data_IF_362185500611
#
_entry.id   IF_362185500611
#
_cell.length_a   1.000
_cell.length_b   1.000
_cell.length_c   1.000
_cell.angle_alpha   90.00
_cell.angle_beta   90.00
_cell.angle_gamma   90.00
#
_symmetry.space_group_name_H-M   'P 1'
#
loop_
_entity.id
_entity.type
_entity.pdbx_description
1 polymer ?
#
# COMPACT_ATOMS: atom_id res chain seq x y z
N UNK A 1 -19.81 -5.04 -1.43
CA UNK A 1 -19.50 -4.95 -2.77
C UNK A 1 -18.21 -6.22 -3.74
N UNK A 2 -17.50 -5.71 -3.21
CA UNK A 2 -16.56 -7.46 -3.96
C UNK A 2 -16.84 -8.65 -3.44
N UNK A 3 -17.58 -8.56 -2.17
CA UNK A 3 -18.10 -10.37 -2.08
C UNK A 3 -18.94 -10.35 -2.83
N UNK A 4 -19.94 -9.45 -3.51
CA UNK A 4 -21.10 -9.38 -4.39
C UNK A 4 -20.74 -10.13 -5.73
N UNK A 5 -19.65 -9.19 -6.05
CA UNK A 5 -19.10 -9.16 -7.06
C UNK A 5 -18.65 -10.36 -7.02
N UNK A 6 -17.48 -11.11 -6.44
CA UNK A 6 -17.51 -12.67 -6.21
C UNK A 6 -18.23 -13.96 -6.53
N UNK A 7 -19.31 -13.40 -5.88
CA UNK A 7 -19.97 -14.82 -5.69
C UNK A 7 -21.27 -14.49 -6.38
N UNK A 8 -21.69 -13.45 -6.63
CA UNK A 8 -23.24 -13.33 -7.06
C UNK A 8 -23.03 -13.39 -8.80
N UNK A 9 -22.16 -12.72 -9.38
CA UNK A 9 -21.90 -12.35 -10.31
C UNK A 9 -20.71 -13.03 -11.06
N UNK A 10 -19.99 -13.45 -10.64
CA UNK A 10 -18.62 -14.39 -11.04
C UNK A 10 -18.67 -15.80 -10.42
N UNK A 11 -19.93 -16.11 -9.62
CA UNK A 11 -19.99 -17.32 -9.29
C UNK A 11 -19.10 -18.36 -8.62
N UNK A 12 -18.47 -17.35 -7.77
CA UNK A 12 -17.52 -18.58 -7.03
C UNK A 12 -18.30 -18.95 -5.86
N UNK A 13 -17.96 -20.43 -5.51
CA UNK A 13 -18.10 -20.74 -4.32
C UNK A 13 -17.09 -21.07 -3.36
N UNK A 14 -17.29 -20.95 -2.24
CA UNK A 14 -16.73 -21.17 -1.08
C UNK A 14 -17.12 -22.47 -0.17
N UNK A 15 -15.87 -23.46 -0.01
CA UNK A 15 -15.79 -24.28 0.84
C UNK A 15 -14.71 -24.28 2.06
N UNK A 16 -15.74 -24.29 3.77
CA UNK A 16 -15.17 -23.88 4.41
C UNK A 16 -15.29 -25.12 5.58
N UNK A 17 -13.82 -25.65 6.21
CA UNK A 17 -13.61 -26.93 7.13
C UNK A 17 -12.54 -26.39 8.03
N UNK A 18 -12.67 -27.05 8.99
CA UNK A 18 -11.81 -26.41 10.16
C UNK A 18 -12.61 -26.20 11.60
N UNK A 19 -12.27 -25.14 11.94
CA UNK A 19 -12.29 -24.48 13.20
C UNK A 19 -13.33 -23.84 13.14
N UNK A 20 -14.03 -23.07 13.73
CA UNK A 20 -15.12 -22.31 13.69
C UNK A 20 -14.70 -20.47 14.48
N UNK A 21 -14.24 -19.94 13.47
CA UNK A 21 -14.07 -18.41 13.66
C UNK A 21 -14.73 -17.48 15.00
N UNK A 22 -16.00 -17.94 14.80
CA UNK A 22 -16.68 -17.73 16.16
C UNK A 22 -16.73 -17.95 17.66
N UNK A 23 -16.39 -19.02 17.45
CA UNK A 23 -15.99 -19.34 19.26
C UNK A 23 -14.64 -18.94 19.70
N UNK A 24 -14.66 -18.03 20.11
CA UNK A 24 -13.72 -17.06 21.59
C UNK A 24 -13.87 -16.12 21.24
N UNK A 25 -13.07 -15.03 22.16
CA UNK A 25 -12.35 -13.70 22.10
C UNK A 25 -12.06 -13.11 20.45
N UNK A 26 -12.37 -11.67 20.07
CA UNK A 26 -12.42 -11.35 18.70
C UNK A 26 -10.61 -10.80 18.48
N UNK A 27 -9.81 -10.80 18.65
CA UNK A 27 -8.61 -10.39 18.75
C UNK A 27 -7.73 -11.55 18.22
N UNK A 28 -7.34 -11.59 16.50
CA UNK A 28 -6.58 -12.64 16.04
C UNK A 28 -4.95 -12.23 15.43
N UNK A 29 -4.69 -12.76 14.74
CA UNK A 29 -3.59 -13.19 14.19
C UNK A 29 -3.75 -14.16 13.12
N UNK A 30 -4.16 -13.62 11.90
CA UNK A 30 -4.67 -14.62 10.40
C UNK A 30 -3.48 -15.11 9.74
N UNK A 31 -2.56 -15.84 9.90
CA UNK A 31 -1.89 -16.54 8.93
C UNK A 31 -2.04 -17.33 7.44
N UNK A 32 -1.97 -16.88 6.34
CA UNK A 32 -2.59 -17.31 5.48
C UNK A 32 -1.69 -18.17 4.18
N UNK A 33 -1.42 -18.94 3.18
CA UNK A 33 -0.30 -19.26 2.63
C UNK A 33 -0.89 -18.21 1.17
N UNK A 34 0.63 -17.63 0.72
CA UNK A 34 0.41 -16.94 -0.83
C UNK A 34 0.45 -17.49 -2.09
N UNK A 35 -0.56 -18.07 -2.54
CA UNK A 35 -0.62 -18.76 -4.07
C UNK A 35 -0.67 -17.55 -5.67
N UNK A 36 -1.79 -16.60 -5.17
CA UNK A 36 -2.10 -15.90 -6.25
C UNK A 36 -2.13 -14.24 -5.52
N UNK A 37 -1.84 -13.20 -6.64
CA UNK A 37 -1.70 -12.11 -6.02
C UNK A 37 -3.43 -11.65 -5.01
N UNK A 38 -4.38 -12.20 -5.55
CA UNK A 38 -5.41 -11.91 -5.46
C UNK A 38 -6.25 -13.15 -4.21
N UNK A 39 -5.52 -13.77 -3.36
CA UNK A 39 -5.99 -14.22 -1.95
C UNK A 39 -6.22 -13.52 -0.78
N UNK A 40 -5.65 -12.50 -0.67
CA UNK A 40 -6.54 -11.22 0.24
C UNK A 40 -7.91 -10.88 -0.14
N UNK A 41 -8.59 -11.11 -1.45
CA UNK A 41 -9.49 -10.64 -2.04
C UNK A 41 -10.60 -11.83 -1.18
N UNK A 42 -10.28 -13.02 -1.38
CA UNK A 42 -11.05 -14.38 -1.50
C UNK A 42 -11.24 -14.22 0.33
N UNK A 43 -10.49 -13.76 1.09
CA UNK A 43 -10.73 -13.61 2.51
C UNK A 43 -11.43 -12.82 3.00
N UNK A 44 -12.51 -12.21 2.08
CA UNK A 44 -13.51 -11.31 2.81
C UNK A 44 -14.91 -12.18 2.32
N UNK A 45 -14.72 -13.26 1.83
CA UNK A 45 -15.79 -13.86 1.23
C UNK A 45 -15.97 -15.10 3.02
N UNK A 46 -14.47 -15.64 3.21
CA UNK A 46 -14.53 -16.30 5.18
C UNK A 46 -14.91 -15.50 5.53
N UNK A 47 -14.39 -14.72 5.67
CA UNK A 47 -14.82 -13.03 7.16
C UNK A 47 -16.36 -13.08 7.30
N UNK A 48 -16.92 -12.83 5.54
CA UNK A 48 -18.48 -12.57 5.56
C UNK A 48 -19.36 -13.51 6.24
N UNK A 49 -18.83 -14.91 6.08
CA UNK A 49 -19.88 -15.88 7.06
C UNK A 49 -20.03 -15.82 8.52
N UNK A 50 -18.48 -15.14 9.36
CA UNK A 50 -18.69 -15.21 10.68
C UNK A 50 -19.04 -13.96 11.11
N UNK A 51 -19.40 -12.64 10.19
CA UNK A 51 -19.81 -11.54 10.44
C UNK A 51 -18.28 -10.98 10.61
N UNK A 52 -17.38 -11.23 10.60
CA UNK A 52 -15.99 -10.58 11.29
C UNK A 52 -15.33 -9.64 10.13
N UNK A 53 -16.34 -8.87 9.21
CA UNK A 53 -15.69 -8.02 8.04
C UNK A 53 -15.25 -6.98 8.36
N UNK A 54 -16.04 -6.32 9.46
CA UNK A 54 -15.06 -5.19 9.88
C UNK A 54 -14.29 -5.16 10.76
N UNK A 55 -13.92 -5.93 11.42
CA UNK A 55 -12.75 -6.20 12.13
C UNK A 55 -11.68 -6.67 11.37
N UNK A 56 -11.42 -6.99 10.02
CA UNK A 56 -10.11 -7.51 9.20
C UNK A 56 -9.37 -6.54 8.74
N UNK A 57 -8.43 -6.33 9.26
CA UNK A 57 -7.13 -5.64 8.84
C UNK A 57 -6.38 -6.49 7.88
N UNK A 58 -5.52 -5.96 6.71
CA UNK A 58 -4.50 -7.00 6.10
C UNK A 58 -3.26 -5.92 6.11
N UNK A 59 -2.13 -6.99 6.22
CA UNK A 59 -0.99 -6.71 6.13
C UNK A 59 -0.51 -6.51 4.92
N UNK A 60 -0.41 -5.25 4.45
CA UNK A 60 -0.33 -4.63 2.72
C UNK A 60 1.86 -4.49 2.62
N UNK A 61 1.95 -4.07 0.78
CA UNK A 61 2.72 -3.79 0.65
C UNK A 61 3.07 -2.46 1.06
N UNK A 62 4.18 -1.45 1.45
CA UNK A 62 3.79 0.11 1.48
C UNK A 62 3.47 1.17 -0.20
N UNK A 63 4.05 0.18 -1.22
CA UNK A 63 3.59 0.81 -2.67
C UNK A 63 2.61 0.69 -2.48
N UNK A 64 1.34 -0.15 -2.27
CA UNK A 64 0.16 -0.07 -2.90
C UNK A 64 -0.48 0.71 -1.75
N UNK A 65 -0.42 2.20 -0.64
CA UNK A 65 -0.55 3.10 -0.30
C UNK A 65 -1.14 3.67 -1.57
N UNK A 66 -0.21 3.80 -2.59
CA UNK A 66 -0.20 4.85 -3.51
C UNK A 66 -1.36 4.71 -4.83
N UNK A 67 -1.72 3.54 -4.34
CA UNK A 67 -2.93 2.90 -5.72
C UNK A 67 -4.22 3.34 -5.03
N UNK A 68 -4.63 4.49 -6.16
CA UNK A 68 -5.80 5.23 -6.23
C UNK A 68 -7.13 4.50 -6.13
N UNK A 69 -8.27 4.82 -5.10
CA UNK A 69 -9.64 3.72 -4.61
C UNK A 69 -8.56 3.42 -3.48
N UNK A 70 -8.21 2.13 -3.99
CA UNK A 70 -8.07 0.78 -2.87
C UNK A 70 -7.38 0.95 -1.89
N UNK A 71 -5.98 1.20 -2.59
CA UNK A 71 -4.74 2.31 -1.48
C UNK A 71 -5.08 3.46 -0.17
N UNK A 72 -5.93 3.98 -0.91
CA UNK A 72 -6.28 5.34 0.08
C UNK A 72 -7.26 4.32 1.07
N UNK A 73 -8.73 3.66 0.21
CA UNK A 73 -9.28 3.72 1.24
C UNK A 73 -8.81 2.24 2.42
N UNK A 74 -7.67 1.84 2.18
CA UNK A 74 -7.17 0.51 2.90
C UNK A 74 -6.40 2.00 3.79
N UNK A 75 -5.99 2.73 3.34
CA UNK A 75 -5.31 3.97 4.83
C UNK A 75 -6.28 4.10 5.33
N UNK A 76 -6.92 4.86 4.87
CA UNK A 76 -8.41 4.98 5.93
C UNK A 76 -8.87 4.19 6.65
N UNK A 77 -9.04 2.56 6.54
CA UNK A 77 -9.49 1.70 6.86
C UNK A 77 -8.44 1.43 8.15
N UNK A 78 -7.13 2.07 7.86
CA UNK A 78 -6.22 1.64 9.25
C UNK A 78 -5.33 0.70 8.74
N UNK A 79 -5.06 0.34 7.53
CA UNK A 79 -4.69 -1.13 7.63
C UNK A 79 -2.92 -1.03 8.00
N UNK A 80 -2.06 -2.22 8.04
CA UNK A 80 -0.83 -2.00 8.46
C UNK A 80 -0.18 -2.34 7.17
N UNK A 81 0.75 -0.98 6.85
CA UNK A 81 2.29 -1.19 5.33
C UNK A 81 3.26 -1.60 5.76
N UNK A 82 3.98 -2.53 5.31
CA UNK A 82 5.21 -2.33 5.06
C UNK A 82 5.80 -2.30 4.00
N UNK A 83 7.72 -1.80 4.20
CA UNK A 83 8.47 -1.20 3.54
C UNK A 83 9.54 -2.51 2.99
N UNK A 84 9.02 -3.45 3.65
CA UNK A 84 10.39 -4.89 3.66
C UNK A 84 11.57 -4.06 4.25
N UNK A 85 11.63 -2.99 5.09
CA UNK A 85 12.97 -2.43 5.88
C UNK A 85 12.58 -2.99 7.07
N UNK A 86 13.54 -3.84 7.71
CA UNK A 86 13.37 -4.26 9.33
C UNK A 86 12.93 -3.49 9.88
N UNK A 87 14.39 -2.11 10.41
CA UNK A 87 14.09 -1.07 11.08
C UNK A 87 12.74 0.03 11.39
N UNK A 88 12.69 0.19 10.15
CA UNK A 88 11.54 0.93 9.80
C UNK A 88 10.10 0.55 10.11
N UNK A 89 10.01 -0.97 9.75
CA UNK A 89 9.30 -1.97 9.62
C UNK A 89 8.59 -2.14 10.95
N UNK A 90 9.54 -2.48 11.87
CA UNK A 90 9.46 -2.72 13.45
C UNK A 90 8.61 -1.45 14.38
N UNK A 91 9.35 -0.42 14.22
CA UNK A 91 8.62 1.13 14.61
C UNK A 91 7.06 1.43 13.89
N UNK A 92 6.80 0.66 12.96
CA UNK A 92 5.65 1.04 12.06
C UNK A 92 4.55 -0.41 13.06
N UNK A 93 5.30 -1.25 13.29
CA UNK A 93 4.47 -2.15 13.92
C UNK A 93 4.02 -2.29 15.35
N UNK A 94 4.79 -0.85 15.69
CA UNK A 94 4.65 -0.78 17.62
C UNK A 94 3.94 0.47 17.01
N UNK A 95 3.93 1.30 16.18
CA UNK A 95 3.04 2.42 16.68
C UNK A 95 1.81 2.09 15.75
N UNK A 96 1.75 0.98 15.34
CA UNK A 96 -0.18 0.70 14.36
C UNK A 96 -0.97 0.04 16.00
N UNK A 97 -0.17 -1.09 15.96
CA UNK A 97 -0.75 -1.65 17.24
C UNK A 97 -0.88 -1.12 18.60
N UNK A 98 -0.23 -0.12 18.79
CA UNK A 98 -0.55 1.12 19.57
C UNK A 98 -2.16 1.98 19.52
N UNK A 99 -2.23 2.41 18.31
CA UNK A 99 -2.96 2.77 17.57
C UNK A 99 -4.38 1.76 17.70
N UNK A 100 -4.56 0.16 17.70
CA UNK A 100 -4.92 -0.11 17.50
C UNK A 100 -5.82 -0.70 19.07
N UNK A 101 -5.03 -0.47 19.93
CA UNK A 101 -4.85 -0.68 21.41
C UNK A 101 -5.51 0.67 22.14
N UNK A 102 -5.55 1.75 21.44
CA UNK A 102 -6.29 2.93 21.84
C UNK A 102 -7.64 3.26 21.26
N UNK A 103 -7.84 2.49 19.88
CA UNK A 103 -9.35 2.87 19.34
C UNK A 103 -10.15 1.51 20.44
N UNK A 104 -9.53 0.46 20.91
CA UNK A 104 -10.17 -0.65 21.36
C UNK A 104 -11.17 -1.75 20.46
N UNK A 105 -10.70 -1.39 19.30
CA UNK A 105 -11.67 -1.78 18.40
C UNK A 105 -11.16 -3.22 18.29
N UNK A 106 -12.66 -4.67 17.91
CA UNK A 106 -12.05 -5.83 17.48
C UNK A 106 -10.81 -5.77 16.22
N UNK A 107 -10.04 -6.70 16.08
CA UNK A 107 -9.12 -6.83 15.18
C UNK A 107 -8.69 -8.26 15.01
N UNK A 108 -8.74 -8.56 13.34
CA UNK A 108 -8.39 -9.69 12.87
C UNK A 108 -7.30 -9.21 11.98
N UNK A 109 -6.08 -9.51 12.37
CA UNK A 109 -4.85 -9.35 11.17
C UNK A 109 -4.37 -10.02 9.90
N UNK A 110 -4.83 -10.11 9.13
CA UNK A 110 -4.74 -11.18 8.36
C UNK A 110 -3.03 -10.73 7.89
N UNK A 111 -1.76 -11.81 8.26
CA UNK A 111 -0.84 -11.71 7.32
C UNK A 111 -0.09 -12.59 6.18
N UNK A 112 0.90 -12.25 4.98
CA UNK A 112 1.04 -13.95 4.65
C UNK A 112 2.69 -13.74 5.04
N UNK A 113 3.18 -14.93 5.61
CA UNK A 113 4.30 -14.47 6.32
C UNK A 113 5.29 -15.43 5.07
N UNK A 114 5.39 -15.97 3.97
CA UNK A 114 5.68 -15.54 2.76
C UNK A 114 6.53 -14.56 1.93
N UNK A 115 5.87 -13.70 2.37
CA UNK A 115 5.94 -12.47 2.34
C UNK A 115 6.21 -11.60 0.76
N UNK A 116 5.31 -12.64 -0.39
CA UNK A 116 5.67 -12.65 -1.84
C UNK A 116 4.80 -13.82 -2.28
N UNK A 117 4.30 -13.66 -3.47
CA UNK A 117 3.67 -14.99 -4.34
C UNK A 117 4.24 -15.82 -4.77
N UNK A 118 3.83 -17.24 -4.46
CA UNK A 118 4.43 -18.62 -5.37
C UNK A 118 4.42 -18.10 -6.99
N UNK A 119 5.38 -17.96 -7.06
CA UNK A 119 5.39 -18.30 -8.47
C UNK A 119 7.10 -18.90 -8.95
N UNK A 120 7.41 -19.81 -10.38
CA UNK A 120 8.33 -20.49 -10.39
C UNK A 120 9.90 -20.07 -10.31
N UNK A 121 9.80 -18.68 -9.82
CA UNK A 121 11.20 -17.97 -9.70
C UNK A 121 10.89 -17.97 -7.89
N UNK A 122 10.07 -17.51 -7.32
CA UNK A 122 10.02 -16.99 -6.27
C UNK A 122 10.11 -18.17 -5.60
N UNK A 123 9.82 -19.36 -5.68
CA UNK A 123 10.01 -20.70 -5.50
C UNK A 123 11.48 -21.18 -5.44
N UNK A 124 12.12 -21.68 -6.31
CA UNK A 124 13.61 -21.58 -6.43
C UNK A 124 14.14 -20.50 -5.95
N UNK A 125 14.09 -19.77 -5.65
CA UNK A 125 14.46 -18.53 -4.71
C UNK A 125 14.01 -19.36 -3.31
N UNK A 126 13.41 -19.44 -2.84
CA UNK A 126 12.82 -19.55 -1.60
C UNK A 126 13.22 -20.75 -0.95
N UNK A 127 13.13 -22.20 -1.90
CA UNK A 127 13.91 -23.52 -1.66
C UNK A 127 15.86 -23.05 -1.56
N UNK A 128 16.06 -22.43 -2.76
CA UNK A 128 17.58 -22.38 -2.20
C UNK A 128 17.98 -21.76 -1.37
N UNK A 129 16.87 -21.08 -0.81
CA UNK A 129 17.03 -20.11 0.88
C UNK A 129 17.13 -21.09 1.90
N UNK A 130 15.94 -22.00 2.10
CA UNK A 130 15.66 -23.03 2.77
C UNK A 130 17.24 -24.46 2.31
N UNK A 131 17.15 -24.69 1.77
CA UNK A 131 18.70 -25.57 1.67
C UNK A 131 19.75 -25.02 1.76
N UNK A 132 20.07 -23.98 2.12
CA UNK A 132 20.79 -23.29 2.91
C UNK A 132 21.04 -23.23 4.16
N UNK A 133 20.19 -23.29 4.67
CA UNK A 133 19.42 -23.25 6.67
C UNK A 133 19.55 -24.57 7.25
N UNK A 134 20.36 -24.92 8.04
CA UNK A 134 20.20 -26.39 8.88
C UNK A 134 18.77 -26.63 9.26
N UNK A 135 17.60 -25.49 9.39
CA UNK A 135 16.69 -25.32 10.15
C UNK A 135 15.45 -26.33 9.10
N UNK A 136 15.78 -25.49 7.75
CA UNK A 136 14.55 -25.96 6.98
C UNK A 136 14.76 -27.14 6.35
N UNK A 137 15.82 -26.79 5.37
CA UNK A 137 16.89 -28.31 4.55
C UNK A 137 16.04 -29.38 3.80
N UNK A 138 14.39 -29.18 3.49
CA UNK A 138 13.81 -29.37 2.35
C UNK A 138 12.63 -28.69 1.13
N UNK A 139 12.74 -28.80 0.37
CA UNK A 139 12.03 -27.57 -0.94
C UNK A 139 10.50 -27.49 -0.40
N UNK A 140 10.18 -26.92 -0.69
CA UNK A 140 8.09 -26.80 -1.06
C UNK A 140 7.55 -26.52 -2.42
N UNK A 141 6.79 -27.58 -3.03
CA UNK A 141 6.01 -26.93 -3.89
C UNK A 141 5.15 -26.02 -3.76
N UNK A 142 4.73 -26.77 -3.04
CA UNK A 142 2.55 -25.82 -2.63
C UNK A 142 2.81 -24.66 -1.99
N UNK A 143 3.47 -24.15 -1.67
CA UNK A 143 3.89 -23.11 -0.88
C UNK A 143 5.65 -22.12 -0.94
N UNK A 144 5.48 -20.83 -0.19
CA UNK A 144 7.25 -20.64 0.00
C UNK A 144 7.54 -20.67 1.37
N UNK A 145 8.60 -21.02 1.99
CA UNK A 145 8.87 -20.82 3.40
C UNK A 145 9.06 -19.65 4.07
N UNK A 146 8.00 -19.86 5.24
CA UNK A 146 7.73 -18.73 5.91
C UNK A 146 8.94 -17.85 6.29
N UNK A 147 8.42 -16.74 6.37
CA UNK A 147 9.60 -14.82 7.08
C UNK A 147 9.00 -14.99 8.76
N UNK A 148 10.16 -15.74 9.56
CA UNK A 148 9.76 -15.65 11.15
C UNK A 148 9.94 -14.58 11.21
N UNK A 149 10.89 -13.93 11.51
CA UNK A 149 11.15 -12.70 11.78
C UNK A 149 10.10 -11.84 11.96
N UNK A 150 9.40 -11.47 11.45
CA UNK A 150 8.50 -10.22 10.98
C UNK A 150 6.73 -10.60 12.14
N UNK A 151 6.80 -11.93 11.65
CA UNK A 151 5.62 -12.74 12.69
C UNK A 151 5.70 -12.94 14.09
N UNK A 152 6.81 -13.26 14.53
CA UNK A 152 7.82 -13.63 16.05
C UNK A 152 7.10 -12.20 16.63
N UNK A 153 8.05 -10.63 16.33
CA UNK A 153 7.47 -9.51 16.48
C UNK A 153 6.72 -9.26 16.33
N UNK A 154 5.72 -9.43 15.28
CA UNK A 154 4.34 -9.08 15.48
C UNK A 154 3.29 -9.70 16.90
N UNK A 155 3.61 -10.89 16.57
CA UNK A 155 3.02 -12.01 17.59
C UNK A 155 3.48 -10.97 19.15
N UNK A 156 4.49 -11.12 19.54
CA UNK A 156 5.28 -10.72 21.05
C UNK A 156 4.77 -9.15 20.76
N UNK A 157 4.52 -7.94 19.78
CA UNK A 157 4.17 -7.01 20.14
C UNK A 157 2.61 -7.26 20.16
N UNK A 158 1.72 -7.47 19.73
CA UNK A 158 0.27 -7.50 19.99
C UNK A 158 0.45 -8.61 21.60
N UNK A 159 1.19 -9.47 22.37
CA UNK A 159 1.21 -10.18 23.45
C UNK A 159 1.10 -9.31 24.35
N UNK A 160 2.03 -8.16 24.27
CA UNK A 160 2.93 -7.03 25.50
C UNK A 160 1.70 -6.18 25.39
N UNK A 161 0.87 -6.00 24.34
CA UNK A 161 -0.17 -5.40 24.28
C UNK A 161 -1.87 -5.68 24.61
N UNK A 162 -1.46 -6.86 25.42
CA UNK A 162 -2.48 -7.66 25.29
C UNK A 162 -4.27 -7.24 24.45
N UNK A 163 -3.59 -7.17 22.93
CA UNK A 163 -4.15 -7.21 21.69
C UNK A 163 -4.49 -8.81 21.14
N UNK A 164 -4.41 -9.95 21.72
CA UNK A 164 -4.57 -10.89 20.84
C UNK A 164 -4.76 -11.97 21.76
N UNK A 165 -5.31 -12.42 21.18
CA UNK A 165 -6.46 -14.13 22.03
C UNK A 165 -5.76 -15.38 21.58
N UNK A 166 -5.97 -15.35 19.71
CA UNK A 166 -5.88 -15.94 18.87
C UNK A 166 -5.02 -16.28 17.73
N UNK A 167 -4.44 -17.17 17.56
CA UNK A 167 -3.49 -17.23 16.38
C UNK A 167 -4.52 -18.06 15.06
N UNK A 168 -5.31 -17.82 14.29
CA UNK A 168 -5.85 -18.41 13.23
C UNK A 168 -4.88 -19.23 12.12
N UNK A 169 -4.78 -19.95 11.84
CA UNK A 169 -3.98 -20.91 10.49
C UNK A 169 -4.68 -21.36 9.69
N UNK A 170 -4.84 -20.65 8.51
CA UNK A 170 -5.78 -20.61 7.28
C UNK A 170 -4.72 -20.82 6.33
N UNK A 171 -5.44 -22.10 5.58
CA UNK A 171 -4.92 -22.94 3.93
C UNK A 171 -5.72 -22.48 2.77
N UNK A 172 -5.86 -22.08 2.12
CA UNK A 172 -6.48 -21.80 0.79
C UNK A 172 -6.02 -22.37 -0.51
N UNK A 173 -6.99 -23.09 -0.75
CA UNK A 173 -7.06 -24.02 -1.92
C UNK A 173 -7.36 -23.65 -3.24
N UNK A 174 -7.59 -23.97 -4.75
CA UNK A 174 -8.21 -23.85 -5.59
C UNK A 174 -8.60 -24.69 -6.29
N UNK A 175 -9.88 -25.04 -6.81
CA UNK A 175 -10.50 -25.90 -7.34
C UNK A 175 -10.34 -26.09 -9.21
N UNK A 176 -9.49 -26.23 -9.97
CA UNK A 176 -9.54 -26.12 -11.38
C UNK A 176 -8.06 -24.56 -11.89
N UNK A 177 -8.86 -23.70 -12.67
CA UNK A 177 -7.60 -22.75 -12.76
C UNK A 177 -8.00 -21.87 -11.79
N UNK A 178 -7.03 -21.01 -11.71
CA UNK A 178 -7.07 -20.04 -10.98
C UNK A 178 -6.07 -18.82 -11.20
N UNK A 179 -6.68 -17.14 -10.96
CA UNK A 179 -5.82 -16.62 -11.60
C UNK A 179 -4.45 -15.97 -10.65
N UNK A 180 -3.79 -15.88 -11.62
CA UNK A 180 -2.53 -15.71 -10.95
C UNK A 180 -2.45 -13.99 -10.52
N UNK A 181 -2.66 -13.19 -11.77
CA UNK A 181 -2.61 -11.28 -11.51
C UNK A 181 -3.84 -10.88 -11.60
N UNK A 182 -4.30 -9.48 -11.36
CA UNK A 182 -5.24 -8.40 -11.42
C UNK A 182 -5.92 -9.30 -13.20
N UNK A 183 -4.77 -9.13 -14.23
CA UNK A 183 -5.36 -9.09 -15.52
C UNK A 183 -5.91 -10.66 -15.83
N UNK A 184 -5.97 -11.69 -14.91
CA UNK A 184 -6.29 -12.87 -15.50
C UNK A 184 -7.87 -12.84 -15.03
N UNK A 185 -8.09 -11.87 -14.29
CA UNK A 185 -9.46 -11.69 -13.64
C UNK A 185 -10.17 -10.67 -14.71
N UNK A 186 -9.81 -9.66 -15.41
CA UNK A 186 -10.25 -9.28 -16.54
C UNK A 186 -10.75 -9.85 -18.04
N UNK A 187 -9.70 -11.52 -18.17
CA UNK A 187 -9.60 -11.94 -19.03
C UNK A 187 -10.93 -12.65 -18.39
N UNK A 188 -11.57 -13.26 -17.32
CA UNK A 188 -12.43 -14.17 -16.94
C UNK A 188 -12.17 -15.53 -16.67
N UNK A 189 -10.84 -15.27 -15.81
CA UNK A 189 -10.24 -16.50 -15.10
C UNK A 189 -10.79 -16.15 -13.59
N UNK A 190 -11.50 -17.43 -12.92
CA UNK A 190 -12.01 -17.29 -11.89
C UNK A 190 -12.20 -18.55 -11.05
N UNK A 191 -11.75 -19.14 -10.13
CA UNK A 191 -11.91 -20.21 -9.86
C UNK A 191 -13.32 -20.47 -9.47
N UNK A 192 -13.70 -21.72 -9.54
CA UNK A 192 -14.42 -22.16 -9.59
C UNK A 192 -15.06 -22.10 -8.39
N UNK A 193 -14.22 -22.48 -7.63
CA UNK A 193 -14.55 -23.03 -6.14
C UNK A 193 -13.22 -22.52 -5.45
N UNK A 194 -13.25 -22.08 -4.02
CA UNK A 194 -12.14 -21.81 -2.72
C UNK A 194 -12.79 -22.24 -1.76
N UNK A 195 -11.20 -23.32 -1.17
CA UNK A 195 -11.71 -24.17 -0.23
C UNK A 195 -10.77 -23.20 0.96
N UNK A 196 -11.38 -23.09 2.12
CA UNK A 196 -10.45 -22.58 3.22
C UNK A 196 -10.50 -24.00 4.35
N UNK A 197 -9.08 -24.27 4.92
CA UNK A 197 -9.10 -25.08 6.10
C UNK A 197 -8.74 -24.12 7.32
N UNK A 198 -9.45 -24.10 8.17
CA UNK A 198 -8.51 -23.37 9.11
C UNK A 198 -8.68 -24.62 10.52
N UNK A 199 -7.76 -24.36 11.58
CA UNK A 199 -7.24 -24.30 12.66
C UNK A 199 -6.47 -23.54 13.93
N UNK A 200 -7.54 -23.01 14.64
CA UNK A 200 -7.06 -22.27 15.51
C UNK A 200 -6.18 -22.76 16.91
N UNK A 201 -5.36 -21.58 17.52
CA UNK A 201 -4.71 -21.56 18.52
C UNK A 201 -5.02 -20.81 19.23
N UNK A 202 -5.01 -21.24 20.39
CA UNK A 202 -5.08 -19.72 21.33
C UNK A 202 -4.05 -20.00 21.66
N UNK A 203 -3.63 -18.36 22.00
CA UNK A 203 -2.35 -17.34 22.40
C UNK A 203 -1.24 -18.18 23.44
N UNK A 204 -2.52 -19.29 24.69
CA UNK A 204 -1.70 -19.18 25.73
C UNK A 204 -0.94 -20.99 25.52
N UNK A 205 -1.83 -21.67 24.71
CA UNK A 205 -1.07 -22.78 23.69
C UNK A 205 0.86 -22.81 22.80
N UNK A 206 0.43 -21.56 22.77
CA UNK A 206 1.68 -21.15 21.98
C UNK A 206 2.98 -20.27 22.43
N UNK A 207 4.29 -21.05 21.99
CA UNK A 207 5.27 -20.76 22.39
C UNK A 207 5.89 -19.31 22.91
N UNK A 208 6.01 -18.97 23.69
CA UNK A 208 6.81 -17.92 24.42
C UNK A 208 8.37 -17.17 23.57
N UNK A 209 9.45 -18.58 23.46
CA UNK A 209 10.28 -17.69 23.49
C UNK A 209 10.34 -17.52 21.52
N UNK A 210 11.57 -16.62 21.23
CA UNK A 210 11.33 -16.11 19.19
C UNK A 210 11.90 -17.72 18.73
N UNK A 211 12.74 -18.58 19.05
CA UNK A 211 12.90 -19.03 18.46
C UNK A 211 11.68 -20.39 18.16
N UNK A 212 11.16 -20.33 19.30
CA UNK A 212 10.39 -21.63 19.31
C UNK A 212 8.78 -21.58 18.44
N UNK A 213 8.57 -20.04 18.66
CA UNK A 213 7.53 -19.28 17.91
C UNK A 213 8.14 -19.36 16.33
N UNK A 214 9.21 -19.18 16.02
CA UNK A 214 9.86 -19.53 14.37
C UNK A 214 9.18 -20.76 13.86
N UNK A 215 9.81 -21.84 14.77
CA UNK A 215 9.44 -23.24 14.50
C UNK A 215 8.41 -23.83 14.85
N UNK A 216 7.21 -23.52 15.52
CA UNK A 216 6.04 -23.50 15.38
C UNK A 216 5.65 -23.11 14.13
N UNK A 217 5.73 -21.61 13.49
CA UNK A 217 5.54 -21.53 12.15
C UNK A 217 5.83 -21.90 11.06
N UNK A 218 7.38 -22.63 11.11
CA UNK A 218 7.42 -23.72 10.04
C UNK A 218 6.77 -24.77 10.34
N UNK A 219 6.82 -25.57 11.20
CA UNK A 219 5.44 -26.56 11.49
C UNK A 219 4.33 -26.41 10.94
N UNK A 220 3.82 -24.90 10.61
CA UNK A 220 2.31 -24.75 10.64
C UNK A 220 2.80 -24.70 9.12
N UNK A 221 3.93 -24.46 8.78
CA UNK A 221 4.14 -24.16 7.14
C UNK A 221 4.50 -25.62 6.25
N UNK A 222 4.69 -26.81 7.36
CA UNK A 222 5.08 -28.11 6.71
C UNK A 222 3.95 -28.68 6.72
N UNK A 223 2.69 -28.24 7.70
CA UNK A 223 1.28 -28.73 7.72
C UNK A 223 0.81 -28.28 6.63
N UNK A 224 0.95 -27.34 5.95
CA UNK A 224 0.06 -26.25 4.97
C UNK A 224 0.50 -27.23 3.69
N UNK A 225 1.65 -27.67 3.32
CA UNK A 225 2.82 -28.15 2.06
C UNK A 225 2.27 -29.47 1.83
N UNK A 226 2.33 -29.97 2.62
CA UNK A 226 1.27 -31.46 2.70
C UNK A 226 -0.23 -31.72 2.83
N UNK A 227 -1.21 -30.90 3.52
CA UNK A 227 -2.36 -30.68 3.23
C UNK A 227 -2.70 -30.03 1.68
N UNK A 228 -1.86 -29.13 0.87
CA UNK A 228 -2.33 -28.94 -0.41
C UNK A 228 -1.82 -29.84 -1.54
N UNK A 229 -0.83 -30.69 -1.11
CA UNK A 229 -0.29 -32.12 -1.68
C UNK A 229 -1.53 -32.44 -2.15
N UNK A 230 -2.16 -32.44 -0.78
CA UNK A 230 -3.15 -33.62 -0.67
C UNK A 230 -4.86 -33.78 -1.25
N UNK A 231 -4.99 -31.62 -1.30
CA UNK A 231 -5.96 -31.50 -1.72
C UNK A 231 -5.44 -31.58 -3.56
N UNK A 232 -4.56 -31.16 -3.97
CA UNK A 232 -4.49 -30.98 -5.45
C UNK A 232 -4.58 -33.11 -5.88
N UNK A 233 -4.62 -33.41 -5.48
CA UNK A 233 -4.94 -35.20 -5.68
C UNK A 233 -6.50 -35.31 -5.45
N UNK A 234 -7.00 -34.76 -4.48
CA UNK A 234 -8.45 -35.22 -4.19
C UNK A 234 -9.25 -34.05 -4.11
N UNK A 235 -9.10 -33.11 -4.64
CA UNK A 235 -10.01 -31.79 -4.83
C UNK A 235 -10.64 -31.24 -3.45
N UNK A 236 -10.27 -32.09 -2.00
CA UNK A 236 -10.77 -30.96 -0.88
C UNK A 236 -9.64 -31.69 0.36
N UNK A 237 -9.81 -30.76 1.14
CA UNK A 237 -9.06 -31.12 2.78
C UNK A 237 -10.02 -32.63 3.37
N UNK A 238 -8.64 -33.38 3.84
CA UNK A 238 -9.69 -34.81 4.49
C UNK A 238 -10.37 -34.45 5.90
N UNK A 239 -10.98 -33.07 6.27
CA UNK A 239 -11.64 -33.17 7.35
C UNK A 239 -13.11 -32.48 6.70
N UNK A 240 -13.99 -33.18 6.30
CA UNK A 240 -15.19 -32.98 5.63
C UNK A 240 -16.11 -33.14 7.07
N UNK A 241 -16.02 -34.06 7.99
CA UNK A 241 -16.82 -33.80 9.06
C UNK A 241 -17.00 -32.97 9.96
N UNK A 242 -16.04 -31.51 9.75
CA UNK A 242 -16.23 -30.23 10.17
C UNK A 242 -16.48 -28.84 9.20
N UNK A 243 -16.89 -29.70 7.88
CA UNK A 243 -17.51 -28.48 7.16
C UNK A 243 -18.32 -27.74 7.33
N UNK A 244 -17.93 -26.70 6.89
CA UNK A 244 -19.13 -25.05 7.82
C UNK A 244 -19.97 -24.83 6.99
N UNK A 245 -21.30 -26.09 7.04
CA UNK A 245 -22.52 -25.78 6.34
C UNK A 245 -23.81 -25.11 7.43
N UNK A 246 -24.00 -23.86 7.00
CA UNK A 246 -25.18 -23.41 7.76
C UNK A 246 -25.98 -22.73 6.60
N UNK A 247 -27.15 -23.08 6.30
CA UNK A 247 -27.77 -22.45 5.46
C UNK A 247 -28.52 -20.90 5.56
N UNK A 248 -28.52 -21.27 6.53
CA UNK A 248 -28.99 -19.62 7.55
C UNK A 248 -27.94 -18.47 7.60
N UNK A 249 -26.99 -19.19 7.98
CA UNK A 249 -25.61 -18.11 7.60
C UNK A 249 -25.70 -17.78 6.06
N UNK A 250 -25.47 -18.48 4.96
CA UNK A 250 -25.41 -18.04 3.98
C UNK A 250 -26.81 -17.33 3.56
N UNK A 251 -27.70 -17.87 3.26
CA UNK A 251 -28.85 -17.18 3.75
C UNK A 251 -28.77 -15.46 4.07
N UNK A 252 -28.50 -15.32 5.07
CA UNK A 252 -28.47 -14.02 5.87
C UNK A 252 -27.09 -13.11 4.98
N UNK A 253 -26.16 -13.60 4.74
CA UNK A 253 -24.61 -13.24 4.34
C UNK A 253 -25.09 -12.33 2.59
N UNK A 254 -25.81 -13.57 2.24
CA UNK A 254 -26.46 -13.39 0.70
C UNK A 254 -27.23 -11.67 0.81
N UNK A 255 -28.03 -11.89 2.00
CA UNK A 255 -29.11 -10.65 1.78
C UNK A 255 -28.11 -9.36 2.08
N UNK A 256 -27.22 -9.81 3.53
CA UNK A 256 -26.61 -8.68 3.31
C UNK A 256 -25.86 -7.97 2.89
N UNK A 257 -25.08 -8.73 1.83
CA UNK A 257 -24.10 -8.63 0.49
C UNK A 257 -25.10 -7.29 -0.72
N UNK A 258 -26.65 -8.66 -0.54
CA UNK A 258 -27.02 -7.37 -1.89
C UNK A 258 -27.62 -6.11 -1.56
N UNK A 259 -28.37 -6.06 -0.32
CA UNK A 259 -28.60 -4.79 0.51
C UNK A 259 -27.76 -3.90 0.75
N UNK A 260 -26.37 -4.18 0.54
CA UNK A 260 -25.11 -3.60 0.55
C UNK A 260 -25.15 -3.03 -0.77
N UNK A 261 -25.02 -3.73 -1.77
CA UNK A 261 -24.75 -3.32 -3.27
C UNK A 261 -25.70 -2.65 -3.56
N UNK A 262 -27.01 -2.71 -2.95
CA UNK A 262 -28.76 -1.74 -3.55
C UNK A 262 -28.07 -0.53 -2.73
N UNK A 263 -28.07 -0.22 -1.39
CA UNK A 263 -27.34 1.11 -1.28
C UNK A 263 -26.86 1.36 -1.74
N UNK A 264 -25.16 0.87 -2.20
CA UNK A 264 -24.36 1.35 -2.74
C UNK A 264 -24.56 2.02 -4.27
N UNK A 265 -25.47 1.11 -4.87
CA UNK A 265 -25.95 1.89 -6.23
C UNK A 265 -26.56 3.12 -6.23
N UNK A 266 -27.79 3.17 -5.08
CA UNK A 266 -28.50 4.55 -4.67
C UNK A 266 -27.47 5.86 -4.38
N UNK A 267 -26.30 5.05 -3.87
CA UNK A 267 -25.33 6.21 -3.30
C UNK A 267 -25.17 7.02 -4.59
N UNK A 268 -24.34 6.23 -4.94
CA UNK A 268 -23.90 6.51 -6.56
C UNK A 268 -24.69 7.45 -7.35
N UNK A 269 -26.29 6.92 -7.60
CA UNK A 269 -27.46 7.60 -8.71
C UNK A 269 -27.30 9.05 -7.63
N UNK A 270 -27.68 9.06 -6.43
CA UNK A 270 -27.66 10.45 -5.46
C UNK A 270 -26.91 11.35 -5.70
N UNK A 271 -25.44 10.85 -5.57
CA UNK A 271 -24.41 11.32 -5.81
C UNK A 271 -23.93 12.35 -7.32
N UNK A 272 -24.57 10.76 -8.48
CA UNK A 272 -24.89 12.03 -9.72
C UNK A 272 -25.92 13.06 -9.48
N UNK A 273 -26.80 12.24 -9.16
CA UNK A 273 -27.93 13.22 -9.29
C UNK A 273 -27.73 14.58 -8.51
N UNK A 274 -27.45 14.94 -7.76
CA UNK A 274 -26.90 16.11 -6.82
C UNK A 274 -26.89 17.40 -8.24
N UNK A 275 -25.40 17.29 -8.31
CA UNK A 275 -24.93 18.01 -9.44
C UNK A 275 -25.99 18.45 -10.84
N UNK A 276 -26.72 17.88 -11.07
CA UNK A 276 -28.08 17.98 -12.32
C UNK A 276 -30.07 18.32 -11.59
N UNK A 277 -29.48 18.29 -10.07
CA UNK A 277 -31.04 18.57 -9.47
C UNK A 277 -30.94 20.11 -8.79
N UNK A 278 -29.83 20.10 -9.00
CA UNK A 278 -29.68 22.15 -8.19
C UNK A 278 -29.28 22.70 -9.37
N UNK A 279 -30.27 22.72 -10.81
CA UNK A 279 -30.53 23.84 -11.66
C UNK A 279 -31.87 24.59 -11.39
N UNK A 280 -31.57 25.71 -10.95
CA UNK A 280 -32.36 27.25 -10.92
C UNK A 280 -34.24 26.37 -11.16
N UNK A 281 -34.86 26.59 -9.94
CA UNK A 281 -35.86 27.11 -9.48
C UNK A 281 -36.10 28.94 -9.35
N UNK A 282 -35.35 29.23 -10.29
CA UNK A 282 -35.88 30.75 -10.27
C UNK A 282 -37.25 31.18 -10.36
N UNK A 283 -37.97 31.93 -9.83
CA UNK A 283 -39.82 32.06 -10.07
C UNK A 283 -39.52 33.42 -10.92
N UNK A 284 -40.47 33.10 -11.80
CA UNK A 284 -40.49 33.97 -12.71
C UNK A 284 -41.08 35.72 -12.70
N UNK A 285 -40.61 36.45 -12.20
CA UNK A 285 -40.98 37.79 -11.86
C UNK A 285 -40.20 38.67 -12.38
N UNK A 286 -40.07 39.72 -12.97
CA UNK A 286 -39.74 40.50 -13.48
C UNK A 286 -38.20 40.63 -14.35
N UNK A 287 -38.14 40.17 -15.63
CA UNK A 287 -36.80 39.98 -16.30
C UNK A 287 -36.68 41.43 -16.89
N UNK A 288 -35.92 41.78 -16.68
CA UNK A 288 -35.13 42.82 -17.23
C UNK A 288 -34.02 42.88 -17.83
N UNK A 289 -33.94 43.72 -19.20
CA UNK A 289 -33.00 43.25 -20.19
C UNK A 289 -31.76 44.87 -20.06
N UNK A 290 -30.38 44.24 -19.95
CA UNK A 290 -28.87 45.03 -19.88
C UNK A 290 -28.40 44.56 -21.23
N UNK A 291 -27.42 45.31 -21.61
CA UNK A 291 -26.09 45.63 -22.53
C UNK A 291 -24.73 45.66 -21.46
N UNK A 292 -23.75 44.28 -21.66
CA UNK A 292 -22.60 44.30 -21.26
C UNK A 292 -21.70 44.23 -22.77
N UNK A 293 -20.25 45.30 -22.28
CA UNK A 293 -19.79 45.86 -23.50
C UNK A 293 -18.47 45.22 -22.88
N UNK A 294 -17.90 44.10 -23.96
CA UNK A 294 -16.97 43.23 -23.55
C UNK A 294 -15.71 43.97 -24.01
N UNK A 295 -14.28 43.30 -23.42
CA UNK A 295 -13.00 44.31 -23.82
C UNK A 295 -12.68 44.10 -25.14
N UNK A 296 -13.00 43.21 -26.39
CA UNK A 296 -13.61 43.35 -27.55
C UNK A 296 -14.38 43.97 -28.78
N UNK A 297 -15.07 44.87 -27.87
CA UNK A 297 -15.80 46.15 -28.52
C UNK A 297 -17.37 45.46 -28.32
N UNK A 298 -17.73 43.61 -28.38
CA UNK A 298 -18.81 43.22 -28.23
C UNK A 298 -19.77 43.57 -27.89
N UNK A 299 -21.70 43.60 -28.22
CA UNK A 299 -22.01 43.97 -27.05
C UNK A 299 -22.41 42.59 -26.65
N UNK A 300 -22.61 42.19 -25.37
CA UNK A 300 -23.41 40.82 -24.58
C UNK A 300 -25.31 41.42 -24.16
N UNK A 301 -26.02 40.73 -24.59
CA UNK A 301 -27.34 41.06 -24.09
C UNK A 301 -27.44 39.82 -22.94
N UNK A 302 -28.03 40.79 -22.26
CA UNK A 302 -28.16 39.41 -20.98
C UNK A 302 -29.84 39.86 -20.20
N UNK A 303 -30.47 39.01 -19.85
CA UNK A 303 -31.94 39.18 -19.36
C UNK A 303 -31.38 38.80 -17.88
N UNK A 304 -31.87 39.64 -17.11
CA UNK A 304 -31.59 39.90 -15.72
C UNK A 304 -32.39 40.53 -14.82
N UNK A 305 -32.64 40.09 -13.29
CA UNK A 305 -33.55 40.11 -12.66
C UNK A 305 -33.20 41.63 -11.29
N UNK A 306 -33.64 42.44 -11.47
CA UNK A 306 -33.03 43.70 -10.50
C UNK A 306 -32.85 43.31 -9.15
N UNK A 307 -32.99 42.24 -8.73
CA UNK A 307 -32.23 41.71 -7.48
C UNK A 307 -30.84 40.69 -7.39
N UNK A 308 -30.46 40.60 -8.90
CA UNK A 308 -29.06 39.74 -9.09
C UNK A 308 -28.23 40.90 -8.77
N UNK A 309 -27.14 40.31 -8.35
CA UNK A 309 -25.99 40.72 -7.71
C UNK A 309 -24.89 40.94 -8.55
N UNK A 310 -24.23 42.05 -8.72
CA UNK A 310 -22.84 41.92 -9.51
C UNK A 310 -21.96 40.84 -9.62
N UNK A 311 -22.20 39.93 -8.86
CA UNK A 311 -20.76 38.43 -8.94
C UNK A 311 -21.71 37.92 -9.61
N UNK A 312 -22.95 37.77 -9.98
CA UNK A 312 -23.46 36.92 -10.41
C UNK A 312 -23.97 37.41 -11.83
N UNK A 313 -23.60 38.31 -12.24
CA UNK A 313 -23.62 39.20 -13.75
C UNK A 313 -22.47 38.54 -14.37
N UNK A 314 -20.84 38.96 -13.24
CA UNK A 314 -20.03 38.31 -13.47
C UNK A 314 -19.49 36.70 -13.73
N UNK A 315 -20.45 35.97 -13.45
CA UNK A 315 -20.18 34.35 -13.56
C UNK A 315 -20.80 34.14 -15.26
N UNK A 316 -21.95 35.33 -15.42
CA UNK A 316 -22.97 34.79 -16.62
C UNK A 316 -21.73 35.29 -18.19
N UNK A 317 -21.21 36.43 -17.37
CA UNK A 317 -19.62 37.05 -18.32
C UNK A 317 -18.90 35.77 -18.74
N UNK A 318 -18.27 35.50 -17.52
CA UNK A 318 -17.51 34.35 -17.59
C UNK A 318 -17.72 32.91 -18.28
N UNK A 319 -19.28 32.81 -18.23
CA UNK A 319 -19.93 31.30 -18.78
C UNK A 319 -19.67 31.95 -20.93
N UNK A 320 -19.11 33.20 -20.69
CA UNK A 320 -19.70 33.53 -22.63
C UNK A 320 -18.16 33.63 -22.90
N UNK A 321 -17.81 34.85 -22.54
CA UNK A 321 -16.10 35.04 -22.74
C UNK A 321 -15.02 34.03 -22.15
N UNK A 322 -15.14 33.70 -21.01
CA UNK A 322 -13.97 32.39 -20.67
C UNK A 322 -13.16 33.47 -19.93
N UNK A 323 -13.69 34.88 -19.73
CA UNK A 323 -12.54 35.78 -18.33
C UNK A 323 -13.47 34.70 -17.02
N UNK A 324 -12.27 34.71 -16.13
CA UNK A 324 -13.02 34.38 -14.74
C UNK A 324 -13.34 35.35 -14.16
N UNK A 325 -14.68 35.03 -13.31
CA UNK A 325 -15.36 36.47 -12.35
C UNK A 325 -14.08 37.26 -11.64
N UNK A 326 -13.29 36.63 -10.82
CA UNK A 326 -12.01 37.29 -10.08
C UNK A 326 -11.49 38.25 -10.78
N UNK A 327 -10.99 38.07 -12.24
CA UNK A 327 -10.21 38.69 -12.64
C UNK A 327 -11.28 39.77 -13.96
N UNK A 328 -12.52 40.03 -13.20
CA UNK A 328 -13.37 41.07 -14.19
C UNK A 328 -13.88 41.99 -13.02
N UNK A 329 -13.80 43.25 -13.74
CA UNK A 329 -14.53 44.60 -12.99
C UNK A 329 -15.36 44.95 -14.25
N UNK A 330 -17.10 45.18 -13.41
CA UNK A 330 -18.06 45.54 -14.02
C UNK A 330 -18.04 47.18 -13.57
N UNK A 331 -18.26 48.27 -14.40
CA UNK A 331 -18.19 49.27 -14.58
C UNK A 331 -20.19 50.12 -15.02
N UNK A 332 -20.45 51.25 -14.55
CA UNK A 332 -21.88 51.77 -15.10
C UNK A 332 -21.25 53.37 -14.76
N UNK A 333 -21.32 54.41 -16.58
CA UNK A 333 -20.57 55.28 -16.37
C UNK A 333 -19.24 56.03 -16.06
N UNK A 334 -18.59 54.69 -15.79
CA UNK A 334 -17.04 54.80 -15.00
C UNK A 334 -17.30 54.46 -13.84
N UNK A 335 -17.60 53.97 -12.94
CA UNK A 335 -17.74 54.10 -11.53
C UNK A 335 -17.67 51.69 -11.83
N UNK A 336 -17.17 51.56 -10.69
CA UNK A 336 -16.73 50.45 -10.51
C UNK A 336 -17.87 49.57 -9.65
N UNK A 337 -18.50 48.73 -10.07
CA UNK A 337 -19.39 48.29 -9.28
C UNK A 337 -18.89 47.00 -8.17
N UNK A 338 -19.64 46.90 -6.96
CA UNK A 338 -19.44 46.08 -6.11
C UNK A 338 -20.06 44.94 -6.19
N UNK A 339 -19.24 43.94 -5.64
CA UNK A 339 -19.63 42.04 -6.06
C UNK A 339 -20.74 41.71 -4.85
N UNK A 340 -21.07 41.85 -4.38
CA UNK A 340 -22.03 42.50 -3.11
C UNK A 340 -23.11 42.91 -3.19
N UNK A 341 -23.50 43.95 -3.93
CA UNK A 341 -24.48 44.74 -4.52
C UNK A 341 -25.34 44.27 -5.57
N UNK A 342 -26.62 44.47 -5.47
CA UNK A 342 -27.52 44.21 -6.85
C UNK A 342 -27.37 44.88 -7.46
N UNK A 343 -27.78 44.51 -8.58
CA UNK A 343 -28.16 45.22 -9.83
C UNK A 343 -29.60 46.78 -9.59
N UNK A 344 -30.11 46.73 -8.91
CA UNK A 344 -30.97 48.10 -8.32
C UNK A 344 -30.24 49.11 -7.32
N UNK A 345 -29.78 48.40 -6.45
CA UNK A 345 -28.58 48.95 -5.70
C UNK A 345 -27.85 49.76 -6.22
N UNK A 346 -27.28 49.65 -7.47
CA UNK A 346 -26.08 49.57 -8.45
C UNK A 346 -26.90 51.08 -9.48
N UNK A 347 -27.95 50.88 -9.07
CA UNK A 347 -28.71 52.28 -10.13
C UNK A 347 -29.08 51.20 -11.53
N UNK A 348 -28.88 50.31 -11.67
CA UNK A 348 -28.84 49.69 -13.33
C UNK A 348 -29.91 49.51 -13.25
N UNK A 349 -30.49 50.12 -14.52
CA UNK A 349 -31.99 49.89 -15.25
C UNK A 349 -31.99 49.18 -16.92
N UNK A 350 -33.21 49.32 -16.75
CA UNK A 350 -33.37 48.48 -17.94
C UNK A 350 -33.22 49.35 -19.23
N UNK A 351 -32.02 48.65 -20.13
CA UNK A 351 -31.17 48.95 -21.38
C UNK A 351 -30.04 49.16 -20.89
N UNK A 352 -29.88 49.62 -20.02
CA UNK A 352 -28.03 49.90 -19.39
C UNK A 352 -27.20 49.48 -19.72
N UNK A 353 -25.88 49.85 -19.82
CA UNK A 353 -24.72 49.35 -20.55
C UNK A 353 -23.65 49.50 -19.36
N UNK A 354 -23.16 48.38 -19.08
CA UNK A 354 -22.24 47.77 -18.03
C UNK A 354 -20.94 47.73 -18.98
N UNK A 355 -19.99 47.70 -18.63
CA UNK A 355 -18.38 47.87 -19.11
C UNK A 355 -17.75 46.75 -18.52
N UNK A 356 -16.64 45.95 -19.24
CA UNK A 356 -16.02 45.16 -18.50
C UNK A 356 -14.59 45.57 -19.08
N UNK A 357 -13.95 45.27 -17.75
CA UNK A 357 -12.55 45.81 -17.53
C UNK A 357 -12.04 44.40 -16.82
N UNK A 358 -10.30 44.52 -17.26
CA UNK A 358 -9.62 43.40 -16.39
C UNK A 358 -8.68 43.90 -15.26
N UNK A 359 -9.02 43.76 -14.15
CA UNK A 359 -7.71 43.66 -12.95
C UNK A 359 -6.67 43.50 -13.29
N UNK A 360 -5.59 44.35 -13.64
CA UNK A 360 -4.47 43.98 -14.01
C UNK A 360 -3.46 43.82 -12.82
N UNK A 361 -3.80 43.09 -12.22
CA UNK A 361 -2.85 41.95 -10.99
C UNK A 361 -1.38 42.40 -11.81
N UNK A 362 -0.46 42.36 -11.05
CA UNK A 362 0.81 42.80 -11.74
C UNK A 362 1.76 41.64 -11.83
N UNK A 363 1.72 40.43 -12.14
CA UNK A 363 1.56 39.03 -12.63
C UNK A 363 2.59 38.92 -11.48
N UNK A 364 1.73 37.68 -10.70
CA UNK A 364 2.70 36.79 -9.70
C UNK A 364 3.81 36.15 -10.03
N UNK A 365 5.15 36.35 -9.86
CA UNK A 365 5.98 35.57 -10.31
C UNK A 365 5.99 34.11 -10.11
N UNK A 366 5.48 33.07 -11.10
CA UNK A 366 5.13 31.65 -10.92
C UNK A 366 6.63 31.19 -10.69
N UNK A 367 6.99 30.26 -10.30
CA UNK A 367 8.15 29.52 -9.74
C UNK A 367 8.77 28.39 -10.90
N UNK A 368 9.56 29.39 -11.86
CA UNK A 368 10.26 28.82 -13.03
C UNK A 368 10.48 27.22 -12.85
N UNK A 369 10.14 26.80 -13.77
CA UNK A 369 10.89 25.27 -13.65
C UNK A 369 12.39 24.84 -13.49
N UNK A 370 12.99 24.43 -13.04
CA UNK A 370 14.09 24.05 -12.38
C UNK A 370 15.19 23.55 -14.42
N UNK A 371 15.70 24.22 -14.61
CA UNK A 371 16.79 23.34 -15.60
C UNK A 371 17.72 23.02 -15.22
N UNK A 372 17.94 21.98 -15.70
CA UNK A 372 19.37 20.87 -15.21
C UNK A 372 19.91 21.01 -16.03
N UNK A 373 21.15 22.15 -16.33
CA UNK A 373 22.24 22.02 -16.87
C UNK A 373 23.49 20.96 -16.58
N UNK A 374 23.61 20.10 -15.77
CA UNK A 374 24.54 19.42 -15.16
C UNK A 374 24.02 17.83 -14.99
N UNK A 375 24.62 17.23 -15.42
CA UNK A 375 24.40 15.71 -15.19
C UNK A 375 24.54 15.28 -13.90
N UNK A 376 24.09 14.73 -13.37
CA UNK A 376 23.27 14.16 -12.16
C UNK A 376 24.78 13.86 -11.65
N UNK A 377 25.18 13.81 -10.81
CA UNK A 377 26.61 13.25 -10.00
C UNK A 377 26.55 11.89 -9.25
N UNK A 378 27.05 10.83 -9.65
CA UNK A 378 26.82 9.39 -9.08
C UNK A 378 27.81 9.75 -7.97
N UNK A 379 27.20 9.27 -6.79
CA UNK A 379 28.13 9.05 -5.54
C UNK A 379 29.12 8.22 -5.69
N UNK A 380 30.04 8.37 -4.78
CA UNK A 380 30.55 7.02 -4.81
C UNK A 380 30.17 6.28 -3.54
N UNK A 381 30.42 5.17 -4.23
CA UNK A 381 29.70 3.71 -2.78
C UNK A 381 31.34 2.77 -2.41
N UNK A 382 31.39 2.43 -1.16
CA UNK A 382 32.10 1.61 -0.45
C UNK A 382 32.13 0.25 -1.14
N UNK A 383 33.49 -0.20 -1.91
CA UNK A 383 33.03 -1.35 -2.60
C UNK A 383 33.72 -2.01 -1.45
N UNK A 384 32.28 -3.39 -0.83
CA UNK A 384 32.44 -4.80 -0.02
C UNK A 384 33.79 -5.97 -0.74
N UNK A 385 34.19 -6.18 0.02
CA UNK A 385 35.07 -7.06 -0.46
C UNK A 385 35.05 -8.40 0.46
N UNK A 386 34.26 -9.38 -0.10
CA UNK A 386 34.43 -10.83 1.40
C UNK A 386 35.89 -11.25 1.78
N UNK A 387 36.11 -11.52 3.01
CA UNK A 387 37.64 -12.23 3.89
C UNK A 387 38.89 -10.92 2.88
N UNK A 388 38.67 -9.57 2.93
CA UNK A 388 39.93 -8.75 2.73
C UNK A 388 41.07 -8.94 3.64
N UNK A 389 40.95 -9.57 4.65
CA UNK A 389 42.24 -10.05 5.82
C UNK A 389 42.69 -11.41 5.01
N UNK A 390 42.26 -12.22 4.26
CA UNK A 390 43.10 -13.32 3.88
C UNK A 390 44.30 -12.95 3.10
N UNK A 391 44.28 -11.76 2.13
CA UNK A 391 45.24 -10.97 1.46
C UNK A 391 46.69 -10.66 1.83
N UNK A 392 46.37 -10.44 3.47
CA UNK A 392 47.68 -10.15 4.01
C UNK A 392 48.43 -11.00 4.51
N UNK A 393 47.91 -12.37 4.32
CA UNK A 393 48.53 -13.14 5.31
C UNK A 393 49.11 -14.74 3.82
N UNK A 394 49.91 -15.12 4.46
CA UNK A 394 50.27 -16.95 3.18
C UNK A 394 50.95 -17.23 4.92
N UNK A 395 50.23 -18.97 4.81
CA UNK A 395 50.62 -19.80 5.08
C UNK A 395 51.66 -21.16 4.47
N UNK A 396 52.19 -21.09 5.01
CA UNK A 396 53.00 -22.23 4.46
C UNK A 396 53.17 -23.65 4.67
N UNK A 397 53.47 -24.64 4.14
CA UNK A 397 53.49 -25.71 4.42
C UNK A 397 53.93 -26.44 6.33
N UNK A 398 54.77 -25.66 6.29
CA UNK A 398 55.87 -25.97 7.30
C UNK A 398 54.74 -25.54 8.49
N UNK A 399 53.59 -24.76 8.56
CA UNK A 399 52.74 -23.99 9.64
C UNK A 399 53.06 -22.58 9.77
N UNK A 400 54.49 -22.02 9.29
CA UNK A 400 54.64 -20.94 9.36
C UNK A 400 53.59 -19.87 8.57
N UNK A 401 53.49 -18.60 9.22
CA UNK A 401 52.49 -17.52 8.51
C UNK A 401 53.49 -16.44 8.00
N UNK A 402 53.61 -16.46 6.53
CA UNK A 402 54.41 -15.06 5.79
C UNK A 402 53.47 -13.64 5.58
N UNK A 403 53.86 -12.57 6.40
CA UNK A 403 52.75 -11.40 6.05
C UNK A 403 53.26 -10.72 4.80
N UNK A 404 52.21 -10.57 3.52
CA UNK A 404 52.61 -10.14 2.26
C UNK A 404 52.15 -8.92 1.97
N UNK A 405 52.05 -8.10 3.16
CA UNK A 405 51.89 -6.39 3.06
C UNK A 405 52.69 -5.86 4.11
N UNK A 406 53.03 -4.77 3.92
CA UNK A 406 54.22 -3.72 5.39
C UNK A 406 53.27 -3.49 5.89
N UNK A 407 53.87 -3.41 7.23
CA UNK A 407 53.23 -2.57 8.18
C UNK A 407 53.98 -0.84 8.59
N UNK A 408 52.73 -0.53 8.94
CA UNK A 408 52.67 0.71 9.49
C UNK A 408 53.96 1.25 10.63
N UNK A 409 54.35 1.33 10.45
CA UNK A 409 55.96 1.90 11.78
C UNK A 409 55.33 3.23 12.04
N UNK A 410 54.50 3.80 11.70
CA UNK A 410 54.21 5.02 12.75
C UNK A 410 53.98 4.30 14.37
N UNK A 411 54.38 5.35 15.16
CA UNK A 411 53.90 4.80 16.51
C UNK A 411 52.30 4.96 16.61
N UNK A 412 51.15 5.37 16.32
CA UNK A 412 50.26 5.65 16.77
C UNK A 412 49.24 4.12 15.62
N UNK A 413 49.82 3.45 15.21
CA UNK A 413 49.54 2.27 14.11
C UNK A 413 50.19 0.67 14.99
N UNK A 414 49.50 0.25 15.79
CA UNK A 414 50.05 -1.29 16.32
C UNK A 414 50.24 -2.42 15.33
N UNK A 415 50.83 -3.12 15.75
CA UNK A 415 51.17 -4.56 15.04
C UNK A 415 49.74 -4.78 14.22
N UNK A 416 49.87 -5.24 13.40
CA UNK A 416 48.38 -6.15 12.47
C UNK A 416 47.70 -4.55 11.56
N UNK A 417 48.60 -3.42 11.32
CA UNK A 417 48.17 -2.50 10.20
C UNK A 417 48.80 -2.61 9.18
N UNK A 418 48.19 -2.83 8.58
CA UNK A 418 48.60 -3.00 7.39
C UNK A 418 48.42 -1.52 6.45
N UNK A 419 49.78 -1.48 4.79
CA UNK A 419 49.37 -0.04 4.06
C UNK A 419 49.38 -0.72 2.53
N UNK A 420 48.23 -0.02 2.57
CA UNK A 420 47.66 -0.49 1.27
C UNK A 420 49.50 0.41 0.09
N UNK A 421 49.26 -0.93 -0.47
CA UNK A 421 50.49 -0.63 -1.62
C UNK A 421 49.48 -0.21 -2.66
N UNK A 422 49.84 1.08 -3.60
CA UNK A 422 49.58 1.49 -4.43
C UNK A 422 50.75 1.47 -5.87
N UNK A 423 50.59 1.86 -6.88
CA UNK A 423 51.72 1.46 -8.27
C UNK A 423 52.59 1.81 -7.34
N UNK A 424 52.93 3.50 -7.17
CA UNK A 424 54.11 4.42 -6.81
C UNK A 424 54.27 4.38 -5.44
N UNK A 425 53.39 4.06 -4.16
CA UNK A 425 53.45 4.05 -2.76
C UNK A 425 52.88 3.33 -2.10
N UNK A 426 53.34 3.61 -1.00
CA UNK A 426 52.64 2.87 0.56
C UNK A 426 51.76 3.73 1.13
N UNK A 427 50.85 3.44 1.52
CA UNK A 427 49.91 4.25 1.92
C UNK A 427 48.56 3.36 3.45
N UNK A 428 49.16 4.06 4.50
CA UNK A 428 48.51 3.98 5.68
C UNK A 428 46.89 4.11 6.33
N UNK A 429 45.87 3.66 5.86
CA UNK A 429 44.43 4.39 5.93
C UNK A 429 44.23 4.74 7.02
N UNK A 430 45.42 4.39 8.37
CA UNK A 430 44.72 4.98 9.44
C UNK A 430 45.48 6.27 9.88
N UNK A 431 46.63 6.33 9.69
CA UNK A 431 47.10 7.45 10.00
C UNK A 431 47.43 8.28 8.76
N UNK A 432 47.42 8.08 7.71
CA UNK A 432 47.80 8.62 6.57
C UNK A 432 49.13 8.91 5.97
N UNK A 433 50.14 8.11 6.98
CA UNK A 433 51.56 8.19 6.43
C UNK A 433 51.60 7.42 4.86
N UNK A 434 52.53 7.58 3.92
CA UNK A 434 52.87 7.72 3.00
C UNK A 434 54.26 7.21 2.66
N UNK A 435 54.72 5.96 2.11
CA UNK A 435 56.07 6.37 1.47
C UNK A 435 56.06 5.83 -0.02
N UNK A 436 56.76 6.67 -0.66
CA UNK A 436 57.29 6.51 -1.86
C UNK A 436 58.30 5.73 -2.24
N UNK A 437 57.85 4.83 -3.15
CA UNK A 437 58.93 4.07 -3.94
C UNK A 437 59.98 4.39 -4.40
N UNK A 438 61.48 4.69 -4.57
CA UNK A 438 62.49 5.04 -5.18
C UNK A 438 62.80 4.02 -6.89
N UNK A 439 62.96 5.09 -7.49
CA UNK A 439 63.18 4.54 -9.00
C UNK A 439 63.73 3.32 -9.13
N UNK A 440 64.65 2.56 -7.98
CA UNK A 440 65.44 1.41 -8.26
C UNK A 440 64.97 0.45 -7.53
N UNK A 441 63.57 0.57 -7.25
CA UNK A 441 62.66 -0.81 -6.48
C UNK A 441 61.48 -1.45 -7.58
N UNK A 442 61.34 -0.46 -9.00
CA UNK A 442 60.73 -0.59 -9.60
C UNK A 442 60.40 -1.86 -10.61
N UNK A 443 62.04 -2.80 -10.55
CA UNK A 443 62.39 -3.44 -11.39
C UNK A 443 62.49 -5.04 -10.63
N UNK A 444 62.35 -4.70 -9.74
CA UNK A 444 62.01 -6.21 -8.95
C UNK A 444 60.79 -6.68 -8.26
#
# INVERSE_FOLDING_TARGET
MITCLLEDFLGIKIVITGDDLTKGKYRSIIILNHRTRLDWMYIWMLHSRFQLLEQLKIVMKASLKHVPGIGWACQHAGYLFLQRDWEKDQQRIKNIIGYYKSCQSPLSLLIFPEGTNLTNETKIRSNNYALKQTTYNKPYDYCLHPRVTGFTYLLNTMRSNDMIDTVDDVTIGYEGKFPITEIDLLKGYFPKVVHFHIKRYNINDLPQEDEKIAQWLQKCWDDKENQLKEFYIKNQFDTPSKRFNNEQVESNVRFRRRLALFLWIIFILFCLYIPFGVGNKRRTQGVMQIFVRTLDDRTLTLNVQPEDTINEIKEIVEQREGIPSEEQRLTLGGISLDDELTLNECRVEEESTLYVLLDLEGGGKKRKKKSYNTPKKNKHKHKKVKLAVLKYYKVEDTGKIRRLRRECQSKQCGAGVFMAAHHDRNYCGKCAVTYMFTKREEEE
#
